data_IF_701765480967
#
_entry.id   IF_701765480967
#
_cell.length_a   1.000
_cell.length_b   1.000
_cell.length_c   1.000
_cell.angle_alpha   90.00
_cell.angle_beta   90.00
_cell.angle_gamma   90.00
#
_symmetry.space_group_name_H-M   'P 1'
#
loop_
_entity.id
_entity.type
_entity.pdbx_description
1 polymer ?
#
# COMPACT_ATOMS: atom_id res chain seq x y z
N UNK A 1 4.44 49.01 -12.73
CA UNK A 1 3.32 47.81 -12.65
C UNK A 1 3.70 47.55 -14.48
N UNK A 2 2.62 45.90 -15.01
CA UNK A 2 2.43 45.18 -14.36
C UNK A 2 2.74 43.88 -13.93
N UNK A 3 3.42 43.52 -12.64
CA UNK A 3 3.50 41.73 -12.64
C UNK A 3 1.74 41.44 -11.79
N UNK A 4 1.14 41.02 -12.51
CA UNK A 4 -0.44 40.21 -12.63
C UNK A 4 -0.70 38.93 -12.83
N UNK A 5 -0.10 37.98 -12.82
CA UNK A 5 -0.51 36.78 -13.10
C UNK A 5 0.05 35.63 -11.92
N UNK A 6 -0.35 35.39 -11.26
CA UNK A 6 -0.69 33.85 -10.40
C UNK A 6 -1.62 32.92 -9.66
N UNK A 7 -2.67 34.18 -10.08
CA UNK A 7 -4.29 34.03 -9.58
C UNK A 7 -4.66 32.81 -10.26
N UNK A 8 -4.49 32.85 -11.46
CA UNK A 8 -5.22 31.85 -12.18
C UNK A 8 -4.74 30.28 -11.94
N UNK A 9 -3.52 29.96 -11.70
CA UNK A 9 -3.55 28.65 -11.66
C UNK A 9 -3.60 28.18 -10.16
N UNK A 10 -3.31 29.44 -9.09
CA UNK A 10 -3.97 28.72 -7.86
C UNK A 10 -5.26 27.95 -7.68
N UNK A 11 -6.24 29.27 -8.26
CA UNK A 11 -7.42 28.89 -8.31
C UNK A 11 -8.14 27.88 -8.77
N UNK A 12 -7.06 27.48 -10.26
CA UNK A 12 -7.21 26.31 -10.93
C UNK A 12 -7.12 24.82 -10.34
N UNK A 13 -5.75 25.02 -9.28
CA UNK A 13 -5.95 23.69 -8.49
C UNK A 13 -6.79 23.45 -7.12
N UNK A 14 -7.18 24.74 -6.42
CA UNK A 14 -8.48 24.59 -5.46
C UNK A 14 -9.72 23.89 -6.43
N UNK A 15 -10.05 24.46 -7.73
CA UNK A 15 -11.41 23.99 -8.40
C UNK A 15 -10.82 22.28 -8.84
N UNK A 16 -9.77 22.08 -9.25
CA UNK A 16 -9.60 20.86 -9.43
C UNK A 16 -9.90 19.26 -8.14
N UNK A 17 -9.31 20.44 -7.18
CA UNK A 17 -9.65 19.57 -5.82
C UNK A 17 -10.74 19.24 -4.80
N UNK A 18 -11.63 20.50 -5.17
CA UNK A 18 -13.12 20.44 -5.26
C UNK A 18 -14.34 19.87 -5.67
N UNK A 19 -13.63 19.64 -7.52
CA UNK A 19 -14.18 18.77 -8.42
C UNK A 19 -13.67 17.44 -7.84
N UNK A 20 -12.46 17.11 -7.14
CA UNK A 20 -12.33 15.48 -6.80
C UNK A 20 -12.92 14.90 -6.41
N UNK A 21 -13.16 16.08 -5.14
CA UNK A 21 -13.57 15.78 -3.81
C UNK A 21 -15.35 15.60 -3.76
N UNK A 22 -15.70 15.98 -4.91
CA UNK A 22 -17.81 15.71 -5.43
C UNK A 22 -17.36 14.54 -6.30
N UNK A 23 -16.27 14.09 -7.22
CA UNK A 23 -16.55 12.89 -7.94
C UNK A 23 -16.35 11.42 -7.31
N UNK A 24 -15.39 11.70 -6.41
CA UNK A 24 -15.36 10.69 -5.35
C UNK A 24 -16.84 10.73 -4.25
N UNK A 25 -17.31 11.45 -3.69
CA UNK A 25 -18.73 11.06 -3.05
C UNK A 25 -19.37 10.64 -4.00
N UNK A 26 -19.83 10.72 -5.34
CA UNK A 26 -20.24 10.17 -6.37
C UNK A 26 -20.17 8.62 -6.77
N UNK A 27 -18.78 8.29 -6.31
CA UNK A 27 -18.27 7.07 -6.96
C UNK A 27 -17.49 6.88 -7.75
N UNK A 28 -17.52 8.17 -8.48
CA UNK A 28 -16.81 8.49 -9.47
C UNK A 28 -15.61 8.60 -9.82
N UNK A 29 -14.76 7.48 -9.79
CA UNK A 29 -13.34 7.18 -9.27
C UNK A 29 -12.21 7.22 -10.35
N UNK A 30 -12.24 6.86 -11.52
CA UNK A 30 -11.73 6.91 -13.02
C UNK A 30 -11.91 8.44 -13.53
N UNK A 31 -12.87 9.10 -13.01
CA UNK A 31 -12.67 10.77 -12.99
C UNK A 31 -11.91 11.58 -12.13
N UNK A 32 -12.01 11.18 -11.00
CA UNK A 32 -11.29 11.45 -10.42
C UNK A 32 -9.22 11.56 -10.70
N UNK A 33 -9.28 10.07 -11.07
CA UNK A 33 -7.92 9.82 -11.44
C UNK A 33 -8.03 10.96 -12.18
N UNK A 34 -8.33 10.92 -13.63
CA UNK A 34 -7.99 11.44 -14.56
C UNK A 34 -7.79 13.31 -14.36
N UNK A 35 -8.71 14.24 -13.71
CA UNK A 35 -8.25 15.64 -13.23
C UNK A 35 -6.94 15.21 -12.05
N UNK A 36 -7.07 14.53 -10.97
CA UNK A 36 -5.73 14.52 -10.73
C UNK A 36 -4.41 14.48 -11.21
N UNK A 37 -4.25 13.53 -12.34
CA UNK A 37 -3.50 13.42 -13.35
C UNK A 37 -3.17 14.36 -14.17
N UNK A 38 -4.38 15.40 -14.45
CA UNK A 38 -4.10 16.34 -15.41
C UNK A 38 -3.42 17.77 -14.31
N UNK A 39 -4.14 17.82 -13.32
CA UNK A 39 -3.21 18.72 -12.51
C UNK A 39 -2.20 18.42 -11.55
N UNK A 40 -1.44 17.57 -11.59
CA UNK A 40 -0.72 17.45 -10.76
C UNK A 40 1.14 17.93 -11.33
N UNK A 41 0.98 18.04 -12.62
CA UNK A 41 2.15 18.41 -13.18
C UNK A 41 2.09 19.73 -13.21
N UNK A 42 1.02 20.54 -13.35
CA UNK A 42 0.32 21.69 -13.23
C UNK A 42 0.90 22.64 -12.27
N UNK A 43 1.12 21.80 -10.94
CA UNK A 43 1.19 22.14 -9.44
C UNK A 43 2.27 21.97 -9.55
N UNK A 44 3.43 21.13 -9.95
CA UNK A 44 4.53 20.81 -9.69
C UNK A 44 4.91 22.05 -10.26
N UNK A 45 4.98 22.19 -11.80
CA UNK A 45 5.64 23.32 -12.37
C UNK A 45 5.08 24.71 -11.27
N UNK A 46 4.11 25.41 -10.81
CA UNK A 46 3.95 26.35 -9.81
C UNK A 46 4.04 26.50 -8.66
N UNK A 47 4.06 25.21 -8.07
CA UNK A 47 4.69 25.48 -6.52
C UNK A 47 6.14 24.89 -5.97
N UNK A 48 6.31 24.07 -7.37
CA UNK A 48 7.60 23.65 -7.29
C UNK A 48 7.12 21.76 -6.92
N UNK A 49 8.51 20.82 -7.22
CA UNK A 49 8.05 19.65 -7.00
C UNK A 49 7.75 18.61 -5.29
N UNK A 50 8.47 19.59 -5.12
CA UNK A 50 8.59 19.34 -2.98
C UNK A 50 7.85 19.85 -2.08
N UNK A 51 7.17 21.07 -2.92
CA UNK A 51 5.87 22.22 -1.91
C UNK A 51 4.98 20.98 -1.47
N UNK A 52 4.25 21.27 -0.17
CA UNK A 52 3.48 20.84 0.25
C UNK A 52 2.05 20.17 -0.66
N UNK A 53 2.06 21.35 -1.53
CA UNK A 53 0.72 21.41 -2.50
C UNK A 53 0.45 20.31 -2.75
N UNK A 54 2.03 19.94 -4.04
CA UNK A 54 2.48 18.89 -4.54
C UNK A 54 2.26 17.44 -4.09
N UNK A 55 2.91 17.58 -2.58
CA UNK A 55 2.76 16.18 -2.00
C UNK A 55 1.26 15.75 -1.65
N UNK A 56 0.75 16.66 -1.16
CA UNK A 56 -0.71 16.04 -1.18
C UNK A 56 -1.74 15.98 -2.30
N UNK A 57 -1.75 17.05 -3.42
CA UNK A 57 -2.34 16.36 -4.56
C UNK A 57 -1.39 14.55 -4.90
N UNK A 58 -0.50 14.53 -4.68
CA UNK A 58 0.22 13.03 -5.63
C UNK A 58 0.07 12.34 -4.54
N UNK A 59 -0.30 12.14 -3.19
CA UNK A 59 -0.94 11.42 -2.10
C UNK A 59 -1.94 11.18 -3.04
N UNK A 60 -3.32 12.35 -3.15
CA UNK A 60 -4.65 11.92 -3.22
C UNK A 60 -4.57 10.74 -4.60
N UNK A 61 -3.90 11.52 -5.45
CA UNK A 61 -3.90 10.98 -6.70
C UNK A 61 -3.47 9.00 -6.89
N UNK A 62 -2.49 8.99 -5.90
CA UNK A 62 -1.85 7.86 -5.50
C UNK A 62 -2.66 6.73 -5.04
N UNK A 63 -3.43 7.29 -4.06
CA UNK A 63 -4.69 6.44 -3.37
C UNK A 63 -5.84 6.50 -4.32
N UNK A 64 -6.14 6.95 -5.28
CA UNK A 64 -7.25 7.20 -6.11
C UNK A 64 -7.29 5.99 -7.33
N UNK A 65 -5.73 5.92 -7.56
CA UNK A 65 -4.93 5.29 -8.68
C UNK A 65 -4.99 4.18 -7.66
N UNK A 66 -4.80 3.66 -7.02
CA UNK A 66 -5.15 2.09 -5.83
C UNK A 66 -6.90 1.61 -5.87
N UNK A 67 -7.47 3.08 -5.49
CA UNK A 67 -8.61 2.52 -5.55
C UNK A 67 -9.79 2.23 -6.74
N UNK A 68 -8.84 2.81 -7.75
CA UNK A 68 -9.73 2.42 -9.51
C UNK A 68 -8.73 1.08 -9.73
N UNK A 69 -8.42 0.91 -8.97
CA UNK A 69 -7.12 -0.78 -9.69
C UNK A 69 -6.13 -0.40 -10.60
N UNK A 70 -5.52 1.33 -10.60
CA UNK A 70 -4.43 1.24 -11.99
C UNK A 70 -3.04 1.11 -11.22
N UNK A 71 -2.81 0.04 -10.57
CA UNK A 71 -1.59 -0.61 -10.07
C UNK A 71 -0.06 -0.10 -10.86
N UNK A 72 -0.35 0.13 -12.15
CA UNK A 72 0.75 0.46 -12.52
C UNK A 72 1.36 1.62 -12.96
N UNK A 73 0.12 2.87 -12.83
CA UNK A 73 0.24 3.84 -12.77
C UNK A 73 0.44 4.59 -10.74
N UNK A 74 0.39 3.81 -10.04
CA UNK A 74 0.17 3.82 -8.40
C UNK A 74 1.81 3.48 -8.23
N UNK A 75 2.31 2.84 -8.99
CA UNK A 75 3.82 2.23 -7.96
C UNK A 75 4.32 3.25 -8.29
N UNK A 76 4.80 4.28 -9.58
CA UNK A 76 5.82 5.40 -9.09
C UNK A 76 5.77 6.45 -8.03
N UNK A 77 4.29 6.74 -8.10
CA UNK A 77 3.75 7.64 -7.15
C UNK A 77 3.92 7.01 -6.10
N UNK A 78 3.56 5.98 -5.54
CA UNK A 78 3.47 5.43 -3.98
C UNK A 78 5.26 5.41 -3.92
N UNK A 79 6.39 4.89 -4.80
CA UNK A 79 7.23 4.81 -4.50
C UNK A 79 8.45 5.73 -4.18
N UNK A 80 7.81 7.25 -4.90
CA UNK A 80 8.54 8.56 -4.59
C UNK A 80 7.81 9.12 -3.15
N UNK A 81 6.73 8.72 -2.94
CA UNK A 81 5.79 8.99 -1.77
C UNK A 81 6.72 8.26 -0.65
N UNK A 82 7.08 7.13 -0.97
CA UNK A 82 7.69 6.60 0.17
C UNK A 82 9.55 7.03 0.59
N UNK A 83 10.04 7.51 -0.63
CA UNK A 83 11.44 8.07 -0.69
C UNK A 83 11.33 9.52 -0.40
N UNK A 84 10.31 10.02 0.06
CA UNK A 84 10.57 11.78 0.63
C UNK A 84 10.08 11.59 1.73
N UNK A 85 8.73 9.98 2.14
CA UNK A 85 8.74 10.45 3.75
C UNK A 85 9.63 9.78 4.36
N UNK A 86 10.46 8.38 3.92
CA UNK A 86 11.38 8.37 4.34
C UNK A 86 12.82 8.72 4.80
N UNK A 87 13.12 9.87 3.61
CA UNK A 87 13.90 10.67 3.90
C UNK A 87 13.96 11.65 4.47
N UNK A 88 12.32 12.25 5.25
CA UNK A 88 11.81 13.42 6.18
C UNK A 88 12.16 12.89 8.00
N UNK A 89 11.66 11.19 7.66
CA UNK A 89 11.42 10.89 9.18
C UNK A 89 11.88 9.37 9.06
N UNK A 90 12.39 8.39 8.32
CA UNK A 90 12.92 8.09 8.83
C UNK A 90 12.11 6.39 8.29
N UNK A 91 12.49 5.34 7.57
CA UNK A 91 12.16 4.06 7.29
C UNK A 91 11.07 3.19 8.48
N UNK A 92 11.15 3.76 9.85
CA UNK A 92 10.26 3.26 10.96
C UNK A 92 8.93 4.06 11.02
N UNK A 93 8.79 5.34 10.12
CA UNK A 93 7.26 6.11 10.04
C UNK A 93 6.29 5.09 9.61
N UNK A 94 5.26 5.74 10.07
CA UNK A 94 3.92 4.89 9.81
C UNK A 94 3.59 5.13 8.58
N UNK A 95 3.87 6.33 8.26
CA UNK A 95 3.55 6.79 6.47
C UNK A 95 4.27 6.17 5.77
N UNK A 96 5.55 6.04 5.81
CA UNK A 96 6.59 5.14 5.17
C UNK A 96 6.29 4.24 4.84
N UNK A 97 5.88 3.38 6.16
CA UNK A 97 5.60 2.02 5.59
C UNK A 97 4.06 1.64 5.19
N UNK A 98 3.27 2.63 5.53
CA UNK A 98 2.08 2.57 4.69
C UNK A 98 2.23 2.59 3.10
N UNK A 99 3.56 3.30 2.83
CA UNK A 99 3.34 3.96 0.97
C UNK A 99 4.54 2.37 0.58
N UNK A 100 5.32 2.11 1.21
CA UNK A 100 5.74 0.88 0.98
C UNK A 100 5.21 -0.39 1.24
N UNK A 101 3.98 -0.80 2.14
CA UNK A 101 2.73 -1.96 2.14
C UNK A 101 2.42 -1.70 0.64
N UNK A 102 1.75 -0.15 0.63
CA UNK A 102 1.13 -0.51 -0.78
C UNK A 102 1.79 -0.25 -2.29
N UNK A 103 3.08 0.09 -2.07
CA UNK A 103 3.86 -0.51 -3.36
C UNK A 103 3.91 -2.26 -3.42
N UNK A 104 4.21 -3.15 -2.02
CA UNK A 104 4.30 -4.56 -2.10
C UNK A 104 2.81 -4.76 -3.03
N UNK A 105 1.54 -4.18 -2.23
CA UNK A 105 0.07 -4.28 -3.39
C UNK A 105 0.26 -4.08 -4.84
N UNK A 106 0.79 -3.05 -5.07
CA UNK A 106 0.77 -2.74 -6.86
C UNK A 106 1.85 -3.91 -6.88
N UNK A 107 2.86 -4.14 -6.55
CA UNK A 107 3.76 -5.54 -7.26
C UNK A 107 3.17 -6.68 -7.13
N UNK A 108 2.20 -7.23 -6.17
CA UNK A 108 1.32 -8.00 -5.94
C UNK A 108 0.26 -8.26 -7.46
N UNK A 109 -0.52 -7.35 -7.12
CA UNK A 109 -1.24 -7.14 -8.78
C UNK A 109 -0.93 -7.05 -10.10
N UNK A 110 0.20 -6.45 -9.79
CA UNK A 110 1.01 -6.59 -11.45
C UNK A 110 1.61 -7.62 -12.04
N UNK A 111 1.77 -8.82 -11.02
CA UNK A 111 2.08 -9.85 -11.12
C UNK A 111 3.75 -10.30 -10.98
N UNK A 112 4.47 -9.25 -10.16
CA UNK A 112 5.51 -9.38 -9.94
C UNK A 112 6.11 -9.37 -8.50
N UNK A 113 6.01 -10.95 -8.07
CA UNK A 113 5.73 -11.83 -7.06
C UNK A 113 6.94 -11.55 -6.14
N UNK A 114 8.13 -11.60 -6.74
CA UNK A 114 9.18 -11.99 -6.19
C UNK A 114 9.60 -10.40 -5.60
N UNK A 115 9.48 -9.14 -6.41
CA UNK A 115 9.60 -7.98 -5.80
C UNK A 115 8.26 -7.36 -4.50
N UNK A 116 7.50 -7.69 -4.94
CA UNK A 116 6.17 -7.98 -3.60
C UNK A 116 6.97 -8.71 -2.52
N UNK A 117 7.12 -9.65 -2.62
CA UNK A 117 7.74 -10.91 -1.64
C UNK A 117 9.32 -9.95 -1.02
N UNK A 118 9.66 -9.45 -1.63
CA UNK A 118 10.91 -8.58 -0.81
C UNK A 118 10.30 -7.14 0.14
N UNK A 119 9.70 -6.51 -0.85
CA UNK A 119 8.89 -5.47 -0.33
C UNK A 119 8.06 -5.45 1.18
N UNK A 120 7.85 -6.59 1.32
CA UNK A 120 6.94 -7.37 2.26
C UNK A 120 8.01 -7.59 3.42
N UNK A 121 9.16 -8.81 2.96
CA UNK A 121 10.33 -8.90 4.19
C UNK A 121 10.99 -7.14 4.69
N UNK A 122 10.99 -6.54 4.06
CA UNK A 122 11.69 -5.42 4.15
C UNK A 122 10.76 -4.23 5.29
N UNK A 123 9.03 -4.42 4.86
CA UNK A 123 8.43 -3.81 6.03
C UNK A 123 8.09 -4.69 7.33
N UNK A 124 8.16 -6.15 7.04
CA UNK A 124 8.22 -6.89 8.21
C UNK A 124 8.25 -6.79 9.57
N UNK A 125 9.57 -6.47 9.76
CA UNK A 125 9.93 -6.27 10.92
C UNK A 125 9.41 -4.93 11.93
N UNK A 126 9.52 -3.72 11.21
CA UNK A 126 8.70 -2.46 11.56
C UNK A 126 7.52 -3.12 12.58
N UNK A 127 6.70 -3.55 11.74
CA UNK A 127 5.16 -4.44 12.20
C UNK A 127 5.30 -5.36 13.50
N UNK A 128 5.97 -6.29 13.42
CA UNK A 128 6.54 -6.94 14.50
C UNK A 128 7.21 -5.99 15.79
N UNK A 129 7.88 -5.38 15.42
CA UNK A 129 8.48 -4.76 16.58
C UNK A 129 7.21 -4.24 17.20
N UNK A 130 6.56 -3.61 16.27
CA UNK A 130 5.12 -2.68 17.32
C UNK A 130 4.46 -4.03 18.29
N UNK A 131 4.01 -5.15 17.24
CA UNK A 131 3.33 -5.95 18.17
C UNK A 131 4.07 -5.89 19.69
N UNK A 132 5.50 -5.95 19.90
CA UNK A 132 5.97 -6.45 21.08
C UNK A 132 5.21 -5.50 22.51
N UNK A 133 4.70 -4.41 21.89
CA UNK A 133 4.57 -3.35 22.57
C UNK A 133 2.88 -4.04 23.60
N UNK A 134 2.68 -3.67 25.02
CA UNK A 134 1.30 -3.94 25.55
C UNK A 134 0.54 -3.63 24.81
N UNK A 135 -0.84 -4.00 24.32
CA UNK A 135 -1.65 -3.76 23.76
C UNK A 135 -1.63 -3.44 22.15
N UNK A 136 -0.85 -3.65 21.37
CA UNK A 136 -0.71 -3.48 20.10
C UNK A 136 -1.29 -4.37 19.40
N UNK A 137 -2.16 -4.18 18.37
CA UNK A 137 -2.62 -5.12 17.47
C UNK A 137 -2.04 -5.84 16.23
N UNK A 138 -1.90 -7.28 16.47
CA UNK A 138 -0.57 -8.31 15.70
C UNK A 138 -1.55 -7.93 13.62
N UNK A 139 -2.45 -7.42 14.01
CA UNK A 139 -3.56 -7.83 12.62
C UNK A 139 -2.80 -7.52 11.56
N UNK A 140 -1.89 -6.34 11.44
CA UNK A 140 -0.75 -5.60 10.36
C UNK A 140 0.09 -6.77 9.78
N UNK A 141 0.85 -6.86 10.65
CA UNK A 141 1.78 -7.77 10.89
C UNK A 141 1.74 -9.34 10.52
N UNK A 142 0.24 -9.65 10.76
CA UNK A 142 0.00 -11.23 10.60
C UNK A 142 -1.06 -11.19 8.82
N UNK A 143 -1.57 -10.09 8.56
CA UNK A 143 -1.47 -9.38 7.30
C UNK A 143 -0.62 -9.52 6.47
N UNK A 144 0.63 -9.32 6.57
CA UNK A 144 1.90 -9.06 5.54
C UNK A 144 2.04 -10.31 5.85
N UNK A 145 2.43 -11.30 7.02
CA UNK A 145 3.19 -12.83 6.73
C UNK A 145 1.67 -13.94 6.48
N UNK A 146 0.55 -13.21 5.68
CA UNK A 146 -0.33 -14.09 5.45
C UNK A 146 0.03 -13.72 4.09
N UNK A 147 -0.03 -12.61 2.96
CA UNK A 147 0.84 -12.39 1.70
C UNK A 147 2.02 -12.77 1.38
N UNK A 148 2.97 -12.74 2.34
CA UNK A 148 4.20 -13.66 2.25
C UNK A 148 4.43 -14.67 1.94
N UNK A 149 3.66 -15.46 2.99
CA UNK A 149 2.78 -17.05 2.29
C UNK A 149 2.32 -17.45 1.32
N UNK A 150 1.45 -16.70 0.71
CA UNK A 150 1.02 -16.71 -0.75
C UNK A 150 2.04 -17.16 -1.99
N UNK A 151 3.19 -15.66 -1.52
CA UNK A 151 4.02 -15.07 -2.20
C UNK A 151 4.10 -16.61 -2.76
N UNK A 152 5.08 -16.64 -1.37
CA UNK A 152 6.19 -18.01 -1.59
C UNK A 152 5.77 -19.57 -2.51
N UNK A 153 4.00 -19.16 -2.43
CA UNK A 153 3.50 -20.33 -3.31
C UNK A 153 3.64 -20.30 -4.77
N UNK A 154 3.09 -18.95 -5.54
CA UNK A 154 3.21 -17.96 -6.47
C UNK A 154 4.62 -18.56 -6.68
N UNK A 155 5.86 -18.28 -6.38
CA UNK A 155 7.18 -18.71 -6.89
C UNK A 155 7.58 -19.89 -6.56
N UNK A 156 6.60 -20.93 -5.93
CA UNK A 156 6.89 -22.26 -6.20
C UNK A 156 7.61 -22.72 -5.00
N UNK A 157 8.30 -21.79 -3.72
CA UNK A 157 8.32 -22.00 -2.88
C UNK A 157 7.16 -22.63 -1.38
N UNK A 158 7.44 -23.49 -2.03
CA UNK A 158 6.06 -24.39 -1.14
C UNK A 158 6.75 -24.72 0.50
N UNK A 159 8.13 -25.11 0.80
CA UNK A 159 8.50 -25.52 1.90
C UNK A 159 8.17 -24.46 3.34
N UNK A 160 8.92 -22.88 2.32
CA UNK A 160 9.19 -21.69 2.82
C UNK A 160 7.44 -21.52 3.55
N UNK A 161 6.28 -21.19 2.51
CA UNK A 161 5.11 -20.90 2.33
C UNK A 161 4.57 -21.74 3.57
N UNK A 162 4.60 -23.22 3.56
CA UNK A 162 4.01 -24.25 4.96
C UNK A 162 4.62 -23.59 6.13
N UNK A 163 5.91 -23.28 6.21
CA UNK A 163 6.56 -22.76 6.98
C UNK A 163 6.03 -21.77 7.88
N UNK A 164 5.77 -20.51 7.13
CA UNK A 164 5.43 -19.35 7.35
C UNK A 164 4.08 -19.24 7.12
N UNK A 165 3.20 -19.91 6.92
CA UNK A 165 1.43 -20.32 6.78
C UNK A 165 1.40 -21.04 8.12
N UNK A 166 2.43 -21.99 8.82
CA UNK A 166 2.23 -23.23 9.87
C UNK A 166 2.41 -22.08 11.58
N UNK A 167 3.76 -20.97 11.06
CA UNK A 167 3.44 -20.74 11.81
C UNK A 167 2.86 -19.53 12.23
N UNK A 168 2.24 -18.35 11.18
CA UNK A 168 1.24 -17.80 10.96
C UNK A 168 -0.31 -18.34 11.70
N UNK A 169 -0.61 -19.28 11.64
CA UNK A 169 -1.42 -20.02 12.45
C UNK A 169 -1.37 -20.16 14.01
N UNK A 170 -0.33 -20.65 14.34
CA UNK A 170 0.05 -20.75 15.64
C UNK A 170 0.01 -19.30 16.46
N UNK A 171 0.42 -18.42 15.75
CA UNK A 171 0.18 -17.08 16.17
C UNK A 171 -1.20 -16.51 16.40
N UNK A 172 -1.79 -16.58 15.30
CA UNK A 172 -3.00 -16.56 15.21
C UNK A 172 -3.90 -16.98 16.64
N UNK A 173 -4.11 -18.74 16.20
CA UNK A 173 -4.63 -19.11 17.38
C UNK A 173 -4.34 -18.26 18.86
N UNK A 174 -3.45 -18.25 18.92
CA UNK A 174 -2.23 -17.48 20.35
C UNK A 174 -2.97 -16.09 20.68
N UNK A 175 -3.42 -15.56 19.46
CA UNK A 175 -4.10 -14.01 19.83
C UNK A 175 -5.34 -14.02 19.98
N UNK A 176 -6.06 -14.35 18.70
CA UNK A 176 -7.43 -14.07 19.11
C UNK A 176 -8.15 -16.01 19.37
N UNK A 177 -7.22 -16.71 19.45
CA UNK A 177 -8.12 -17.93 19.70
C UNK A 177 -8.57 -18.99 18.35
N UNK A 178 -8.68 -20.24 18.34
CA UNK A 178 -8.81 -20.86 16.99
C UNK A 178 -10.05 -21.24 16.47
N UNK A 179 -11.08 -19.88 16.30
CA UNK A 179 -12.49 -19.51 15.51
C UNK A 179 -12.22 -18.83 14.75
N UNK A 180 -11.30 -17.48 15.40
CA UNK A 180 -10.97 -16.49 14.43
C UNK A 180 -10.93 -16.82 12.41
N UNK A 181 -11.32 -15.92 12.12
CA UNK A 181 -11.99 -16.37 10.38
C UNK A 181 -10.48 -16.66 9.86
N UNK A 182 -9.10 -15.81 10.01
CA UNK A 182 -7.62 -15.94 9.73
C UNK A 182 -7.55 -17.31 9.93
N UNK A 183 -7.57 -17.62 11.53
CA UNK A 183 -6.92 -19.39 11.65
C UNK A 183 -7.49 -20.31 10.82
N UNK A 184 -8.93 -20.27 10.46
CA UNK A 184 -9.68 -21.36 9.76
C UNK A 184 -9.10 -20.88 8.42
N UNK A 185 -8.73 -19.91 7.60
CA UNK A 185 -8.30 -19.90 6.08
C UNK A 185 -6.86 -20.46 6.38
N UNK A 186 -6.22 -20.62 7.35
CA UNK A 186 -4.76 -20.68 6.90
C UNK A 186 -4.54 -22.49 7.41
N UNK A 187 -5.69 -22.67 8.27
CA UNK A 187 -5.67 -24.37 7.97
C UNK A 187 -6.32 -25.47 6.99
N UNK A 188 -7.34 -24.37 5.91
CA UNK A 188 -7.21 -24.89 4.52
C UNK A 188 -5.97 -24.92 4.41
N UNK A 189 -5.29 -23.31 3.68
CA UNK A 189 -4.55 -23.53 3.05
C UNK A 189 -3.38 -24.47 3.13
N UNK A 190 -3.06 -24.39 4.65
CA UNK A 190 -2.16 -25.38 4.86
C UNK A 190 -2.73 -27.48 4.60
N UNK A 191 -3.60 -27.91 4.78
CA UNK A 191 -4.64 -28.93 4.11
C UNK A 191 -4.48 -28.99 2.76
N UNK A 192 -4.49 -27.88 1.96
CA UNK A 192 -4.64 -27.65 0.55
C UNK A 192 -2.96 -28.27 0.21
N UNK A 193 -2.60 -27.64 0.40
CA UNK A 193 -0.57 -27.80 0.60
C UNK A 193 -0.10 -28.95 0.47
N UNK A 194 -0.87 -29.71 1.35
CA UNK A 194 -0.46 -31.64 2.04
C UNK A 194 -1.09 -32.27 1.35
N UNK A 195 -2.10 -32.05 0.53
CA UNK A 195 -2.70 -32.94 -0.62
C UNK A 195 -2.26 -33.03 -2.02
N UNK A 196 -1.95 -31.43 -1.90
CA UNK A 196 -0.51 -31.67 -3.50
C UNK A 196 0.01 -32.23 -3.35
N UNK A 197 0.83 -32.22 -2.15
CA UNK A 197 2.47 -32.81 -1.92
C UNK A 197 2.35 -34.10 -1.70
N UNK A 198 1.53 -34.92 -1.29
CA UNK A 198 0.96 -36.14 -1.10
C UNK A 198 0.16 -37.15 -2.32
N UNK A 199 0.13 -36.20 -3.02
CA UNK A 199 -0.40 -37.14 -4.73
C UNK A 199 0.81 -36.81 -5.41
#
# INVERSE_FOLDING_TARGET
PPAGAPAAGRSGVAAAVEEVKRLLGEGRITQAVDILGAILPTAAAEHGEHSHVVRVLRRQYATTLMDDGQYRRALPELRRLAADREAEAGPADPQTLQYRHDVAVCLEQLGEASEALAEYRAILPYHESARRQPGADPSRAFGIRHRIGHLLLTTGDHSGAYQQLQNLLYDTERAYGPYHPLANELRRALTHQQQVRGR
#
